data_IF_419982827016
#
_entry.id   IF_419982827016
#
_cell.length_a   1.000
_cell.length_b   1.000
_cell.length_c   1.000
_cell.angle_alpha   90.00
_cell.angle_beta   90.00
_cell.angle_gamma   90.00
#
_symmetry.space_group_name_H-M   'P 1'
#
loop_
_entity.id
_entity.type
_entity.pdbx_description
1 polymer ?
#
# COMPACT_ATOMS: atom_id res chain seq x y z
N UNK A 1 16.77 33.44 -48.82
CA UNK A 1 17.76 34.16 -47.75
C UNK A 1 17.07 33.08 -46.05
N UNK A 2 18.06 32.16 -45.66
CA UNK A 2 17.80 31.45 -44.51
C UNK A 2 17.23 32.26 -43.41
N UNK A 3 16.36 31.99 -42.57
CA UNK A 3 15.74 33.02 -41.58
C UNK A 3 16.78 32.84 -40.53
N UNK A 4 17.91 33.24 -40.48
CA UNK A 4 18.86 32.55 -39.00
C UNK A 4 17.88 33.47 -37.60
N UNK A 5 17.28 32.38 -36.84
CA UNK A 5 16.68 33.19 -35.67
C UNK A 5 17.84 33.40 -34.76
N UNK A 6 17.83 34.81 -34.28
CA UNK A 6 18.44 35.69 -33.50
C UNK A 6 18.40 34.81 -32.05
N UNK A 7 20.14 33.84 -32.05
CA UNK A 7 20.06 33.46 -30.62
C UNK A 7 20.38 34.76 -29.58
N UNK A 8 19.59 34.44 -28.33
CA UNK A 8 19.99 35.39 -27.34
C UNK A 8 21.01 35.13 -26.32
N UNK A 9 21.96 36.20 -25.90
CA UNK A 9 23.15 35.82 -25.15
C UNK A 9 22.35 35.21 -24.17
N UNK A 10 23.09 34.35 -23.52
CA UNK A 10 22.91 33.37 -22.35
C UNK A 10 23.48 34.52 -20.90
N UNK A 11 22.70 34.04 -19.99
CA UNK A 11 23.31 34.84 -18.87
C UNK A 11 24.10 33.29 -17.85
N UNK A 12 23.78 32.50 -17.94
CA UNK A 12 24.34 31.10 -17.48
C UNK A 12 24.14 30.22 -18.18
N UNK A 13 25.15 29.21 -18.54
CA UNK A 13 24.74 27.69 -18.88
C UNK A 13 25.37 26.70 -17.90
N UNK A 14 24.66 25.32 -18.06
CA UNK A 14 24.96 24.09 -17.31
C UNK A 14 25.48 23.64 -18.79
N UNK A 15 26.81 23.09 -18.24
CA UNK A 15 27.57 21.69 -19.21
C UNK A 15 27.14 20.40 -18.69
N UNK A 16 27.47 19.45 -19.62
CA UNK A 16 26.91 17.97 -18.68
C UNK A 16 27.99 17.12 -19.88
N UNK A 17 28.99 16.50 -19.25
CA UNK A 17 29.79 15.50 -20.84
C UNK A 17 30.53 14.59 -20.00
N UNK A 18 30.48 13.27 -19.95
CA UNK A 18 31.70 12.70 -20.11
C UNK A 18 32.92 12.52 -20.12
N UNK A 19 34.14 11.98 -19.28
CA UNK A 19 35.28 12.10 -19.53
C UNK A 19 36.52 11.67 -20.87
N UNK A 20 35.72 10.63 -21.13
CA UNK A 20 35.72 9.99 -21.89
C UNK A 20 36.60 10.56 -23.39
N UNK A 21 37.76 10.45 -24.05
CA UNK A 21 38.27 11.06 -25.20
C UNK A 21 37.09 10.71 -26.42
N UNK A 22 36.98 11.95 -27.55
CA UNK A 22 35.68 11.38 -28.44
C UNK A 22 34.42 12.00 -28.51
N UNK A 23 34.11 12.77 -27.34
CA UNK A 23 33.05 13.52 -26.86
C UNK A 23 33.00 14.80 -26.33
N UNK A 24 34.33 15.13 -26.69
CA UNK A 24 35.20 16.26 -26.63
C UNK A 24 35.70 17.10 -28.04
N UNK A 25 35.73 17.79 -28.39
CA UNK A 25 36.25 18.33 -29.73
C UNK A 25 37.91 17.47 -29.99
N UNK A 26 38.78 17.53 -31.03
CA UNK A 26 39.51 16.67 -31.09
C UNK A 26 41.04 18.16 -30.50
N UNK A 27 40.67 18.80 -30.23
CA UNK A 27 41.53 20.39 -29.66
C UNK A 27 41.90 19.81 -27.95
N UNK A 28 41.27 19.00 -27.15
CA UNK A 28 41.18 18.93 -26.01
C UNK A 28 42.39 18.08 -25.76
N UNK A 29 43.29 18.61 -24.77
CA UNK A 29 44.18 17.39 -24.12
C UNK A 29 43.52 16.11 -23.60
N UNK A 30 43.62 15.29 -23.84
CA UNK A 30 42.92 13.61 -23.91
C UNK A 30 43.39 13.60 -22.57
N UNK A 31 45.19 13.75 -22.14
CA UNK A 31 45.34 13.08 -20.85
C UNK A 31 44.64 14.08 -19.26
N UNK A 32 44.45 15.52 -19.97
CA UNK A 32 43.46 15.96 -18.75
C UNK A 32 41.93 15.79 -19.10
N UNK A 33 41.32 14.93 -19.91
CA UNK A 33 40.50 14.62 -19.95
C UNK A 33 40.13 13.44 -19.14
N UNK A 34 40.68 12.46 -19.37
CA UNK A 34 40.98 11.40 -18.91
C UNK A 34 41.52 11.18 -17.69
N UNK A 35 41.87 12.14 -17.12
CA UNK A 35 42.44 12.49 -15.86
C UNK A 35 41.17 12.49 -14.68
N UNK A 36 40.12 13.08 -15.56
CA UNK A 36 38.87 13.20 -14.46
C UNK A 36 39.30 14.43 -13.49
N UNK A 37 40.20 15.08 -13.90
CA UNK A 37 40.01 16.24 -12.56
C UNK A 37 39.30 17.09 -13.23
N UNK A 38 38.41 17.54 -12.13
CA UNK A 38 37.32 18.84 -12.73
C UNK A 38 37.65 19.68 -12.68
N UNK A 39 39.06 20.05 -11.56
CA UNK A 39 39.79 21.68 -11.38
C UNK A 39 40.58 21.99 -12.78
N UNK A 40 40.97 21.37 -13.07
CA UNK A 40 41.67 21.79 -14.06
C UNK A 40 40.69 21.70 -15.75
N UNK A 41 39.70 20.72 -15.38
CA UNK A 41 38.93 20.83 -17.04
C UNK A 41 37.86 22.18 -16.54
N UNK A 42 37.91 22.19 -15.66
CA UNK A 42 36.80 23.87 -14.76
C UNK A 42 37.76 25.41 -15.78
N UNK A 43 39.22 24.99 -15.22
CA UNK A 43 39.97 26.04 -16.10
C UNK A 43 39.94 26.41 -17.05
N UNK A 44 40.14 25.12 -17.93
CA UNK A 44 40.51 25.33 -19.01
C UNK A 44 39.25 25.47 -19.97
N UNK A 45 37.95 25.11 -19.39
CA UNK A 45 36.71 25.68 -20.12
C UNK A 45 36.46 27.42 -19.80
N UNK A 46 36.80 27.72 -18.48
CA UNK A 46 36.64 29.07 -18.08
C UNK A 46 37.87 29.89 -19.49
N UNK A 47 39.17 29.24 -19.42
CA UNK A 47 39.86 29.75 -20.24
C UNK A 47 39.50 30.35 -21.77
N UNK A 48 38.79 29.12 -22.51
CA UNK A 48 37.87 29.23 -23.91
C UNK A 48 37.34 29.61 -23.63
N UNK A 49 35.97 29.85 -23.07
CA UNK A 49 34.70 30.97 -22.53
C UNK A 49 35.00 32.21 -22.37
N UNK A 50 35.90 32.32 -22.33
CA UNK A 50 36.48 33.95 -21.74
C UNK A 50 36.89 34.89 -22.99
N UNK A 51 37.26 34.10 -24.40
CA UNK A 51 37.41 34.61 -25.56
C UNK A 51 36.23 35.02 -25.84
N UNK A 52 35.05 35.12 -25.47
CA UNK A 52 33.89 35.41 -26.01
C UNK A 52 32.51 36.17 -25.17
N UNK A 53 32.68 35.33 -23.81
CA UNK A 53 31.96 36.19 -22.73
C UNK A 53 32.91 36.53 -21.73
N UNK A 54 31.71 36.79 -20.54
CA UNK A 54 33.05 37.38 -19.40
C UNK A 54 32.87 36.53 -18.28
N UNK A 55 33.05 35.55 -17.85
CA UNK A 55 32.82 34.76 -16.77
C UNK A 55 32.78 35.47 -15.55
N UNK A 56 31.63 35.33 -14.44
CA UNK A 56 31.78 35.84 -12.84
C UNK A 56 31.83 34.95 -11.81
N UNK A 57 31.21 33.66 -12.33
CA UNK A 57 30.94 32.55 -11.65
C UNK A 57 31.20 31.02 -11.59
N UNK A 58 32.03 29.95 -11.72
CA UNK A 58 32.30 29.11 -12.17
C UNK A 58 32.25 27.84 -11.23
N UNK A 59 30.96 26.70 -11.63
CA UNK A 59 31.48 25.97 -10.59
C UNK A 59 31.62 24.50 -11.41
N UNK A 60 32.37 23.12 -10.59
CA UNK A 60 32.44 22.09 -11.19
C UNK A 60 31.83 21.17 -10.30
N UNK A 61 31.33 19.89 -11.25
CA UNK A 61 31.70 18.61 -10.12
C UNK A 61 31.59 17.38 -10.51
N UNK A 62 32.12 16.11 -10.21
CA UNK A 62 32.15 14.77 -11.15
C UNK A 62 30.41 14.06 -10.49
N UNK A 63 30.03 13.60 -11.32
CA UNK A 63 29.49 12.71 -11.06
C UNK A 63 29.31 11.05 -11.47
N UNK A 64 29.77 10.58 -10.44
CA UNK A 64 30.19 9.17 -10.34
C UNK A 64 29.28 8.36 -10.07
N UNK A 65 28.18 8.38 -9.38
CA UNK A 65 27.15 8.07 -8.47
C UNK A 65 25.57 7.34 -8.94
N UNK A 66 25.36 8.66 -10.09
CA UNK A 66 24.10 8.35 -10.94
C UNK A 66 23.97 7.23 -11.63
N UNK A 67 22.83 6.48 -11.50
CA UNK A 67 22.23 5.47 -12.05
C UNK A 67 21.09 5.08 -12.27
N UNK A 68 21.37 4.83 -13.73
CA UNK A 68 20.22 4.55 -14.85
C UNK A 68 19.16 2.59 -14.92
N UNK A 69 18.09 2.92 -15.16
CA UNK A 69 17.22 2.27 -14.89
C UNK A 69 17.79 1.28 -16.42
N UNK A 70 18.22 0.03 -17.11
CA UNK A 70 18.62 -0.36 -17.98
C UNK A 70 17.93 -2.20 -18.29
N UNK A 71 17.17 -2.01 -19.00
CA UNK A 71 16.58 -3.74 -19.60
C UNK A 71 17.92 -4.40 -19.84
N UNK A 72 18.10 -5.80 -19.13
CA UNK A 72 18.74 -6.86 -19.13
C UNK A 72 18.04 -7.93 -20.15
N UNK A 73 18.68 -7.62 -21.39
CA UNK A 73 17.68 -8.73 -22.29
C UNK A 73 18.36 -10.36 -22.16
N UNK A 74 19.29 -10.66 -21.51
CA UNK A 74 19.84 -11.84 -21.03
C UNK A 74 18.95 -11.93 -19.69
N UNK A 75 19.02 -11.48 -18.78
CA UNK A 75 17.83 -11.71 -17.93
C UNK A 75 16.28 -11.87 -18.46
N UNK A 76 15.93 -10.22 -18.97
CA UNK A 76 14.80 -10.26 -18.88
C UNK A 76 13.70 -9.30 -18.50
N UNK A 77 15.09 -9.11 -17.10
CA UNK A 77 14.34 -8.06 -16.29
C UNK A 77 15.39 -6.65 -16.14
N UNK A 78 14.88 -5.48 -15.76
CA UNK A 78 14.90 -4.38 -15.47
C UNK A 78 15.90 -4.48 -14.14
N UNK A 79 17.25 -4.02 -14.85
CA UNK A 79 18.40 -3.40 -13.40
C UNK A 79 18.80 -2.38 -13.62
N UNK A 80 19.55 -1.87 -12.44
CA UNK A 80 20.16 -0.42 -11.69
C UNK A 80 21.12 -0.50 -12.31
N UNK A 81 21.85 -0.13 -13.52
CA UNK A 81 23.52 0.46 -13.85
C UNK A 81 24.02 1.89 -13.37
N UNK A 82 25.46 1.93 -12.75
CA UNK A 82 25.97 3.08 -13.00
C UNK A 82 25.89 3.71 -14.16
N UNK A 83 25.72 4.76 -14.26
CA UNK A 83 25.77 5.48 -15.32
C UNK A 83 27.61 6.23 -15.63
N UNK A 84 28.22 6.47 -16.68
CA UNK A 84 29.63 6.44 -16.94
C UNK A 84 29.80 8.30 -16.05
N UNK A 85 30.97 7.83 -15.47
CA UNK A 85 31.44 9.31 -14.63
C UNK A 85 31.52 10.34 -15.76
N UNK A 86 30.72 11.81 -15.37
CA UNK A 86 30.78 13.08 -16.50
C UNK A 86 30.79 13.80 -15.29
N UNK A 87 31.31 15.41 -15.76
CA UNK A 87 31.37 16.46 -15.58
C UNK A 87 29.99 17.49 -15.52
N UNK A 88 29.60 17.62 -14.65
CA UNK A 88 28.73 18.84 -14.43
C UNK A 88 29.31 20.41 -14.79
N UNK A 89 29.16 21.25 -15.31
CA UNK A 89 29.88 22.38 -14.93
C UNK A 89 29.14 23.44 -15.14
N UNK A 90 28.94 24.89 -14.22
CA UNK A 90 28.15 25.56 -14.53
C UNK A 90 28.71 27.32 -14.24
N UNK A 91 28.37 27.80 -15.57
CA UNK A 91 28.79 29.04 -15.55
C UNK A 91 27.96 30.31 -15.97
N UNK A 92 28.40 31.41 -14.95
CA UNK A 92 27.29 32.63 -15.23
C UNK A 92 27.89 33.72 -15.42
N UNK A 93 27.48 34.14 -16.16
CA UNK A 93 28.26 35.28 -17.16
C UNK A 93 27.94 37.16 -16.82
N UNK A 94 28.61 37.92 -16.45
CA UNK A 94 28.39 39.33 -16.55
C UNK A 94 27.36 39.33 -17.27
N UNK A 95 26.24 41.06 -16.92
CA UNK A 95 25.14 41.13 -17.41
C UNK A 95 25.23 41.75 -19.12
N UNK A 96 24.69 41.18 -20.12
CA UNK A 96 25.28 41.58 -21.28
C UNK A 96 26.63 41.14 -21.90
N UNK A 97 27.49 40.37 -21.48
CA UNK A 97 28.50 39.87 -21.75
C UNK A 97 28.59 38.53 -22.18
N UNK A 98 27.38 37.84 -22.05
CA UNK A 98 27.54 36.28 -22.49
C UNK A 98 27.17 36.30 -23.74
N UNK A 99 27.99 34.75 -24.38
CA UNK A 99 27.40 34.38 -25.69
C UNK A 99 26.27 33.72 -25.80
N UNK A 100 25.94 33.41 -27.11
CA UNK A 100 25.02 32.37 -27.91
C UNK A 100 25.31 31.34 -27.30
N UNK A 101 24.58 30.36 -27.01
CA UNK A 101 24.51 28.74 -26.78
C UNK A 101 25.50 28.12 -28.21
N UNK A 102 25.69 28.51 -29.08
CA UNK A 102 26.17 27.92 -30.56
C UNK A 102 27.62 28.44 -30.84
N UNK A 103 27.81 29.83 -30.40
CA UNK A 103 29.14 30.35 -29.76
C UNK A 103 29.94 29.69 -28.49
N UNK A 104 28.91 29.33 -27.11
CA UNK A 104 29.34 28.63 -25.95
C UNK A 104 30.11 27.57 -26.45
N UNK A 105 29.18 26.56 -27.06
CA UNK A 105 28.96 25.22 -27.61
C UNK A 105 30.55 25.27 -28.44
N UNK A 106 31.22 25.88 -29.80
CA UNK A 106 31.58 25.87 -30.84
C UNK A 106 33.27 26.35 -29.96
N UNK A 107 32.79 26.99 -28.57
CA UNK A 107 34.20 27.72 -27.87
C UNK A 107 34.56 26.11 -27.40
N UNK A 108 33.54 25.77 -26.32
CA UNK A 108 34.04 24.98 -25.47
C UNK A 108 34.37 23.25 -26.28
N UNK A 109 33.78 23.24 -27.33
CA UNK A 109 34.03 21.73 -28.33
C UNK A 109 33.17 20.74 -27.73
N UNK A 110 31.69 21.39 -27.40
CA UNK A 110 30.83 20.17 -27.33
C UNK A 110 29.66 20.54 -28.40
N UNK A 111 29.27 19.42 -28.77
CA UNK A 111 27.74 19.83 -29.58
C UNK A 111 26.40 20.33 -28.35
N UNK A 112 25.90 21.29 -29.15
CA UNK A 112 24.30 22.47 -27.81
C UNK A 112 23.81 21.43 -27.23
N UNK A 113 23.57 20.15 -27.46
CA UNK A 113 22.70 19.49 -26.81
C UNK A 113 23.16 18.68 -25.28
N UNK A 114 24.73 19.51 -25.00
CA UNK A 114 25.19 18.91 -24.07
C UNK A 114 25.08 20.25 -22.64
N UNK A 115 24.96 21.41 -23.85
CA UNK A 115 24.87 22.90 -22.91
C UNK A 115 22.92 22.97 -22.65
N UNK A 116 22.50 23.15 -20.97
CA UNK A 116 21.66 23.51 -20.68
C UNK A 116 21.40 25.31 -20.36
N UNK A 117 20.49 25.59 -21.04
CA UNK A 117 20.54 27.36 -20.51
C UNK A 117 19.86 26.75 -19.27
N UNK A 118 19.68 28.19 -18.32
CA UNK A 118 18.78 28.24 -17.24
C UNK A 118 17.16 28.74 -18.29
N UNK A 119 16.43 28.28 -17.27
CA UNK A 119 14.97 28.34 -17.65
C UNK A 119 14.89 30.15 -17.40
N UNK A 120 14.21 30.46 -18.05
CA UNK A 120 13.28 31.91 -17.62
C UNK A 120 12.76 32.02 -16.50
N UNK A 121 13.55 33.20 -15.85
CA UNK A 121 12.85 33.46 -14.20
C UNK A 121 14.03 33.73 -13.61
N UNK A 122 13.35 34.48 -12.46
CA UNK A 122 14.50 34.52 -10.96
C UNK A 122 15.10 33.43 -10.79
N UNK A 123 14.47 32.22 -10.68
CA UNK A 123 15.06 31.09 -10.05
C UNK A 123 15.82 29.92 -11.06
N UNK A 124 15.67 30.64 -12.41
CA UNK A 124 16.22 29.51 -13.52
C UNK A 124 17.96 29.20 -12.92
N UNK A 125 19.01 30.29 -12.41
CA UNK A 125 19.90 29.94 -12.37
C UNK A 125 19.91 29.34 -10.43
N UNK A 126 19.66 29.38 -9.62
CA UNK A 126 19.07 28.80 -9.07
C UNK A 126 18.44 27.38 -8.80
N UNK A 127 18.22 26.88 -10.10
CA UNK A 127 17.45 25.52 -9.99
C UNK A 127 18.83 25.26 -10.34
N UNK A 128 19.82 25.59 -11.46
CA UNK A 128 20.93 25.06 -12.36
C UNK A 128 21.61 24.80 -10.62
N UNK A 129 22.24 26.12 -9.96
CA UNK A 129 22.75 25.50 -8.48
C UNK A 129 22.61 24.27 -8.05
N UNK A 130 21.51 24.49 -7.83
CA UNK A 130 20.37 23.17 -6.78
C UNK A 130 20.73 21.45 -7.62
N UNK A 131 20.65 21.61 -9.12
CA UNK A 131 21.00 20.74 -9.85
C UNK A 131 22.16 19.88 -9.79
N UNK A 132 23.32 21.06 -9.77
CA UNK A 132 24.91 20.09 -9.19
C UNK A 132 24.96 19.55 -8.06
N UNK A 133 24.37 18.89 -7.11
CA UNK A 133 24.28 18.17 -5.81
C UNK A 133 22.90 17.41 -5.84
N UNK A 134 21.75 17.62 -7.04
CA UNK A 134 20.78 16.79 -7.09
C UNK A 134 19.61 17.25 -6.14
N UNK A 135 19.98 18.42 -5.71
CA UNK A 135 19.46 19.27 -4.45
C UNK A 135 17.70 18.84 -4.13
N UNK A 136 16.83 18.77 -5.06
CA UNK A 136 15.45 18.86 -5.29
C UNK A 136 14.92 17.51 -5.86
N UNK A 137 15.88 16.56 -6.03
CA UNK A 137 15.59 15.50 -7.02
C UNK A 137 15.86 14.00 -6.54
N UNK A 138 14.67 14.05 -5.76
CA UNK A 138 15.13 12.89 -4.65
C UNK A 138 15.48 11.41 -4.91
N UNK A 139 15.23 11.14 -6.14
CA UNK A 139 14.90 10.12 -6.82
C UNK A 139 16.47 9.41 -7.73
N UNK A 140 17.39 10.88 -7.40
CA UNK A 140 18.79 10.64 -7.92
C UNK A 140 19.56 11.06 -6.85
N UNK A 141 20.72 10.27 -7.15
CA UNK A 141 21.84 10.51 -6.11
C UNK A 141 22.30 11.89 -5.31
N UNK A 142 21.81 12.07 -4.06
CA UNK A 142 22.72 13.46 -3.59
C UNK A 142 23.76 13.88 -3.02
N UNK A 143 24.31 14.57 -3.98
CA UNK A 143 26.13 14.69 -3.77
C UNK A 143 25.99 15.79 -2.86
N UNK A 144 27.34 15.38 -1.70
CA UNK A 144 27.75 16.41 -1.10
C UNK A 144 28.07 17.63 -1.79
N UNK A 145 27.65 18.89 -0.93
CA UNK A 145 28.05 20.25 -1.73
C UNK A 145 29.74 20.59 -1.65
N UNK A 146 30.43 19.53 -0.51
CA UNK A 146 31.94 19.90 -0.58
C UNK A 146 32.34 19.27 -1.49
N UNK A 147 31.63 18.32 -2.73
CA UNK A 147 32.21 17.82 -4.27
C UNK A 147 32.08 19.01 -5.11
N UNK A 148 31.15 19.88 -4.52
CA UNK A 148 31.49 20.75 -5.76
C UNK A 148 32.66 21.89 -5.68
N UNK A 149 33.46 21.90 -7.04
CA UNK A 149 34.73 23.04 -6.82
C UNK A 149 34.21 24.12 -7.27
N UNK A 150 34.51 25.11 -6.81
CA UNK A 150 34.06 26.62 -7.20
C UNK A 150 35.39 27.24 -7.63
N UNK A 151 35.62 27.54 -8.95
CA UNK A 151 36.83 28.33 -9.97
C UNK A 151 36.67 29.71 -9.83
N UNK A 152 35.81 30.16 -9.81
CA UNK A 152 35.24 31.82 -9.86
C UNK A 152 33.48 31.60 -8.97
N UNK A 153 34.31 33.14 -7.99
CA UNK A 153 32.61 33.65 -7.93
C UNK A 153 32.55 33.47 -6.28
N UNK A 154 30.95 32.96 -5.49
CA UNK A 154 31.04 33.12 -4.32
C UNK A 154 31.33 31.36 -3.73
N UNK A 155 31.74 31.12 -2.81
CA UNK A 155 32.28 29.34 -3.14
C UNK A 155 30.55 28.53 -2.71
N UNK A 156 30.53 27.39 -3.28
CA UNK A 156 29.66 26.84 -3.40
C UNK A 156 28.81 26.39 -1.94
N UNK A 157 30.09 25.68 -0.95
CA UNK A 157 29.14 25.64 0.38
C UNK A 157 28.58 27.12 0.85
N UNK A 158 29.14 28.18 1.05
CA UNK A 158 28.48 29.63 1.57
C UNK A 158 27.03 29.35 0.25
N UNK A 159 26.75 29.07 -0.48
CA UNK A 159 25.36 28.99 -1.70
C UNK A 159 24.65 28.44 -0.98
N UNK A 160 24.96 27.03 -1.07
CA UNK A 160 24.18 25.62 -0.02
C UNK A 160 23.68 26.10 1.54
N UNK A 161 24.50 26.76 2.02
CA UNK A 161 24.41 27.04 3.16
C UNK A 161 23.16 28.16 3.26
N UNK A 162 23.53 29.28 2.40
CA UNK A 162 22.33 30.19 2.23
C UNK A 162 20.70 29.87 1.57
N UNK A 163 20.70 28.51 0.63
CA UNK A 163 19.69 27.98 -0.08
C UNK A 163 19.38 26.56 0.24
N UNK A 164 19.93 26.14 1.39
CA UNK A 164 19.81 24.71 1.80
C UNK A 164 17.98 24.71 1.98
N UNK A 165 17.46 25.60 2.42
CA UNK A 165 15.90 25.85 3.12
C UNK A 165 15.22 26.03 1.97
N UNK A 166 15.28 26.78 1.09
CA UNK A 166 14.82 26.65 0.45
C UNK A 166 14.60 25.69 -1.05
N UNK A 167 15.37 25.02 -0.94
CA UNK A 167 16.24 23.72 -1.86
C UNK A 167 15.23 22.73 -1.59
N UNK A 168 15.48 22.20 0.09
CA UNK A 168 14.69 21.35 0.67
C UNK A 168 12.82 21.59 0.40
N UNK A 169 12.85 22.93 0.65
CA UNK A 169 10.96 23.20 0.48
C UNK A 169 10.55 22.73 -1.01
N UNK A 170 11.71 23.25 -2.07
CA UNK A 170 11.16 22.96 -3.47
C UNK A 170 11.44 21.55 -3.84
N UNK A 171 12.24 20.76 -3.18
CA UNK A 171 12.70 19.10 -2.89
C UNK A 171 10.64 18.80 -2.52
N UNK A 172 9.87 18.91 -1.35
CA UNK A 172 8.74 18.96 -1.29
C UNK A 172 8.07 18.70 -2.02
N UNK A 173 8.30 20.33 -2.83
CA UNK A 173 7.20 20.54 -3.77
C UNK A 173 6.94 19.97 -4.79
N UNK A 174 8.45 19.42 -5.42
CA UNK A 174 8.57 18.35 -6.65
C UNK A 174 7.86 16.81 -5.75
N UNK A 175 8.09 16.25 -5.20
CA UNK A 175 7.37 15.12 -4.71
C UNK A 175 5.93 15.07 -4.36
N UNK A 176 5.55 16.49 -3.93
CA UNK A 176 4.07 16.49 -4.13
C UNK A 176 3.34 16.57 -5.31
N UNK A 177 4.21 17.18 -6.43
CA UNK A 177 4.01 17.10 -7.91
C UNK A 177 3.67 15.79 -8.41
N UNK A 178 4.80 15.19 -8.45
CA UNK A 178 5.11 13.71 -9.10
C UNK A 178 4.05 12.65 -8.18
N UNK A 179 3.56 12.85 -7.12
CA UNK A 179 2.32 12.45 -6.50
C UNK A 179 0.92 12.50 -7.11
N UNK A 180 1.04 13.88 -7.71
CA UNK A 180 0.08 14.54 -8.30
C UNK A 180 -0.19 13.79 -10.23
N UNK A 181 0.76 13.00 -10.27
CA UNK A 181 0.90 12.66 -12.13
C UNK A 181 1.21 10.99 -11.96
N UNK A 182 0.98 10.87 -10.69
CA UNK A 182 1.18 9.11 -10.42
C UNK A 182 -0.49 8.41 -9.76
N UNK A 183 -1.02 9.15 -8.99
CA UNK A 183 -2.70 9.10 -8.47
C UNK A 183 -3.28 8.16 -9.66
N UNK A 184 -3.45 8.26 -10.73
CA UNK A 184 -4.25 7.07 -11.86
C UNK A 184 -3.63 5.88 -11.51
N UNK A 185 -2.58 5.63 -11.32
CA UNK A 185 -1.60 4.24 -11.06
C UNK A 185 -2.03 3.70 -9.64
N UNK A 186 -2.30 4.28 -9.01
CA UNK A 186 -2.50 4.36 -7.27
C UNK A 186 -3.65 4.32 -7.34
N UNK A 187 -4.93 4.92 -8.01
CA UNK A 187 -6.32 4.67 -7.76
C UNK A 187 -6.44 3.47 -8.61
N UNK A 188 -5.99 3.00 -9.85
CA UNK A 188 -6.54 1.40 -10.21
C UNK A 188 -5.62 0.15 -9.60
N UNK A 189 -4.49 0.04 -8.92
CA UNK A 189 -4.15 -0.73 -8.14
C UNK A 189 -5.14 -0.91 -6.37
N UNK A 190 -5.63 0.18 -6.28
CA UNK A 190 -6.94 0.29 -5.56
C UNK A 190 -8.33 -0.51 -5.87
N UNK A 191 -9.01 -0.26 -7.15
CA UNK A 191 -9.78 -0.75 -7.47
C UNK A 191 -9.52 -1.88 -8.02
N UNK A 192 -8.18 -2.47 -8.14
CA UNK A 192 -8.16 -3.74 -8.42
C UNK A 192 -7.92 -4.78 -7.36
N UNK A 193 -7.86 -4.64 -6.03
CA UNK A 193 -7.57 -4.74 -4.49
C UNK A 193 -6.27 -5.38 -4.99
N UNK A 194 -5.00 -4.36 -5.55
CA UNK A 194 -3.91 -4.71 -5.12
C UNK A 194 -3.35 -3.96 -4.16
N UNK A 195 -4.05 -2.93 -3.75
CA UNK A 195 -3.33 -1.63 -2.66
C UNK A 195 -4.76 -2.16 -1.93
N UNK A 196 -4.26 -2.52 -0.70
CA UNK A 196 -5.90 -1.98 0.79
C UNK A 196 -5.27 -0.60 1.09
N UNK A 197 -6.28 -0.13 2.04
CA UNK A 197 -5.73 0.67 2.89
C UNK A 197 -4.51 0.78 3.96
N UNK A 198 -4.78 -0.58 4.20
CA UNK A 198 -3.75 -0.90 5.36
C UNK A 198 -2.12 -0.73 4.56
N UNK A 199 -1.82 -1.24 3.93
CA UNK A 199 -0.79 -0.88 2.87
C UNK A 199 -0.63 0.54 2.68
N UNK A 200 -1.62 1.42 2.53
CA UNK A 200 -0.85 2.83 2.42
C UNK A 200 -0.72 3.34 3.32
N UNK A 201 -1.53 3.03 4.97
CA UNK A 201 -1.40 3.54 5.98
C UNK A 201 -0.11 3.49 7.03
N UNK A 202 0.69 1.98 6.11
CA UNK A 202 1.77 1.08 6.96
C UNK A 202 3.32 1.62 6.34
N UNK A 203 2.81 1.48 4.62
CA UNK A 203 3.65 1.77 3.73
C UNK A 203 4.20 3.70 3.66
N UNK A 204 5.48 3.82 3.90
CA UNK A 204 5.77 5.65 4.04
C UNK A 204 5.53 5.94 2.72
N UNK A 205 5.74 5.15 1.40
CA UNK A 205 5.93 5.19 0.05
C UNK A 205 4.24 6.45 -0.53
N UNK A 206 3.50 5.95 0.33
CA UNK A 206 2.01 5.97 -0.08
C UNK A 206 1.43 7.42 0.91
N UNK A 207 2.05 7.90 1.92
CA UNK A 207 1.91 9.05 2.92
C UNK A 207 1.38 10.39 2.31
N UNK A 208 2.71 10.51 1.38
CA UNK A 208 2.62 11.84 0.59
C UNK A 208 0.96 11.54 -0.29
N UNK A 209 0.89 10.70 -1.41
CA UNK A 209 -0.01 10.99 -1.96
C UNK A 209 -1.66 10.48 -1.47
N UNK A 210 -1.64 10.03 -0.20
CA UNK A 210 -2.69 9.19 0.48
C UNK A 210 -3.12 11.14 1.22
N UNK A 211 -1.80 11.94 1.41
CA UNK A 211 -2.43 13.30 2.28
C UNK A 211 -2.61 14.50 1.23
N UNK A 212 -2.12 13.96 0.15
CA UNK A 212 -2.53 15.54 -0.76
C UNK A 212 -3.97 14.80 -1.62
N UNK A 213 -4.00 13.70 -1.82
CA UNK A 213 -5.66 13.24 -2.91
C UNK A 213 -6.55 12.44 -1.63
N UNK A 214 -6.22 12.63 -0.62
CA UNK A 214 -7.19 11.83 0.48
C UNK A 214 -8.72 11.28 0.09
N UNK A 215 -9.00 12.31 -0.75
CA UNK A 215 -10.92 12.24 -0.57
C UNK A 215 -10.77 11.46 -1.92
N UNK A 216 -9.78 11.48 -2.73
CA UNK A 216 -10.23 10.52 -4.31
C UNK A 216 -9.60 9.03 -4.07
N UNK A 217 -8.45 8.85 -2.86
CA UNK A 217 -8.43 7.48 -2.16
C UNK A 217 -9.56 6.82 -1.78
N UNK A 218 -10.14 7.77 -0.63
CA UNK A 218 -10.94 7.16 0.36
C UNK A 218 -12.56 7.17 -0.62
N UNK A 219 -12.41 7.92 -1.44
CA UNK A 219 -13.57 7.50 -2.79
C UNK A 219 -13.58 6.17 -3.17
N UNK A 220 -12.14 5.88 -3.61
CA UNK A 220 -11.73 4.52 -4.40
C UNK A 220 -12.04 3.14 -3.35
N UNK A 221 -11.22 3.30 -2.34
CA UNK A 221 -11.91 2.42 -0.88
C UNK A 221 -13.40 1.95 -0.99
N UNK A 222 -14.21 3.33 -1.28
CA UNK A 222 -15.69 2.89 -0.72
C UNK A 222 -16.07 2.33 -2.06
N UNK A 223 -15.72 2.87 -3.46
CA UNK A 223 -16.51 2.30 -4.34
C UNK A 223 -16.01 0.71 -4.62
N UNK A 224 -14.91 0.29 -4.03
CA UNK A 224 -14.20 -0.95 -4.41
C UNK A 224 -15.27 -1.78 -2.95
N UNK A 225 -15.65 -1.21 -2.13
CA UNK A 225 -16.41 -1.51 -0.77
C UNK A 225 -18.14 -2.23 -1.58
N UNK A 226 -18.49 -0.58 -2.57
CA UNK A 226 -19.49 -0.69 -3.26
C UNK A 226 -19.98 -2.12 -4.22
N UNK A 227 -18.61 -2.43 -4.95
CA UNK A 227 -18.33 -2.89 -6.00
C UNK A 227 -18.41 -4.78 -5.22
N UNK A 228 -17.77 -4.71 -4.00
CA UNK A 228 -17.96 -6.22 -3.45
C UNK A 228 -19.40 -6.61 -3.13
N UNK A 229 -19.71 -5.23 -2.56
CA UNK A 229 -21.52 -5.28 -1.76
C UNK A 229 -22.39 -6.11 -2.92
N UNK A 230 -21.97 -5.57 -4.08
CA UNK A 230 -22.95 -5.60 -5.05
C UNK A 230 -22.66 -7.33 -5.97
N UNK A 231 -21.39 -7.51 -6.08
CA UNK A 231 -20.67 -8.86 -5.79
C UNK A 231 -21.07 -9.84 -5.05
N UNK A 232 -21.02 -9.73 -4.44
CA UNK A 232 -21.73 -10.51 -2.92
C UNK A 232 -23.40 -10.38 -2.90
N UNK A 233 -23.81 -9.83 -3.05
CA UNK A 233 -25.73 -10.28 -3.05
C UNK A 233 -25.78 -10.98 -5.03
N UNK A 234 -25.62 -10.26 -5.92
CA UNK A 234 -25.37 -11.23 -6.92
C UNK A 234 -24.73 -12.65 -7.08
N UNK A 235 -23.31 -12.92 -6.03
CA UNK A 235 -23.23 -14.34 -6.33
C UNK A 235 -24.37 -15.31 -5.13
N UNK A 236 -25.27 -14.62 -4.38
CA UNK A 236 -25.58 -15.16 -3.23
C UNK A 236 -27.47 -15.44 -3.88
N UNK A 237 -27.63 -14.33 -4.87
CA UNK A 237 -29.26 -14.62 -5.31
C UNK A 237 -29.15 -16.06 -6.38
N UNK A 238 -27.82 -16.09 -6.74
CA UNK A 238 -27.32 -17.16 -7.91
C UNK A 238 -27.14 -18.28 -6.97
N UNK A 239 -27.01 -17.94 -6.10
CA UNK A 239 -26.82 -19.33 -5.43
C UNK A 239 -25.31 -20.31 -5.61
N UNK A 240 -23.90 -19.04 -5.65
CA UNK A 240 -22.71 -19.31 -5.72
C UNK A 240 -22.18 -19.63 -4.37
N UNK A 241 -23.13 -19.17 -2.93
CA UNK A 241 -22.65 -19.64 -1.88
C UNK A 241 -23.80 -19.16 -1.14
N UNK A 242 -23.63 -20.11 -0.19
CA UNK A 242 -24.38 -20.33 1.28
C UNK A 242 -23.89 -19.78 2.21
N UNK A 243 -24.33 -18.25 2.71
CA UNK A 243 -23.95 -17.69 3.73
C UNK A 243 -23.54 -18.15 5.25
N UNK A 244 -22.52 -18.31 5.71
CA UNK A 244 -22.22 -19.18 6.56
C UNK A 244 -22.32 -18.12 8.30
N UNK A 245 -22.88 -18.49 9.32
CA UNK A 245 -22.75 -17.77 10.47
C UNK A 245 -22.41 -18.88 11.46
N UNK A 246 -21.04 -18.59 12.07
CA UNK A 246 -20.60 -19.26 13.25
C UNK A 246 -20.65 -18.43 14.82
N UNK A 247 -21.03 -19.40 15.68
CA UNK A 247 -21.11 -18.80 16.83
C UNK A 247 -19.92 -19.44 17.86
N UNK A 248 -19.22 -18.55 18.92
CA UNK A 248 -18.09 -18.91 19.67
C UNK A 248 -19.01 -18.64 20.75
N UNK A 249 -19.00 -19.45 21.81
CA UNK A 249 -19.42 -19.69 22.87
C UNK A 249 -18.29 -20.40 24.13
N UNK A 250 -18.69 -19.51 25.35
CA UNK A 250 -17.82 -19.98 25.87
C UNK A 250 -17.01 -19.08 27.26
N UNK A 251 -16.90 -19.40 28.53
CA UNK A 251 -17.11 -18.55 29.56
C UNK A 251 -15.76 -17.50 28.97
N UNK A 252 -15.58 -16.49 29.65
CA UNK A 252 -14.50 -15.39 29.89
C UNK A 252 -13.23 -16.24 29.80
N UNK A 253 -12.49 -15.72 29.45
CA UNK A 253 -10.73 -16.03 29.80
C UNK A 253 -10.43 -17.23 28.61
N UNK A 254 -11.08 -18.16 28.24
CA UNK A 254 -11.11 -19.52 27.77
C UNK A 254 -10.40 -19.19 26.32
N UNK A 255 -10.14 -18.01 25.61
CA UNK A 255 -9.12 -17.95 24.39
C UNK A 255 -10.80 -17.92 23.28
N UNK A 256 -11.39 -17.62 23.30
CA UNK A 256 -12.65 -17.24 22.19
C UNK A 256 -12.07 -16.57 21.14
N UNK A 257 -11.90 -15.60 21.52
CA UNK A 257 -11.13 -14.45 20.73
C UNK A 257 -9.84 -14.88 20.10
N UNK A 258 -8.93 -15.35 20.53
CA UNK A 258 -7.91 -16.11 19.99
C UNK A 258 -8.18 -17.38 18.76
N UNK A 259 -9.40 -18.07 19.43
CA UNK A 259 -9.43 -19.18 18.52
C UNK A 259 -10.37 -18.66 17.10
N UNK A 260 -11.39 -17.21 17.30
CA UNK A 260 -12.03 -16.49 16.15
C UNK A 260 -11.39 -16.00 15.37
N UNK A 261 -10.26 -15.57 15.60
CA UNK A 261 -8.75 -14.55 14.73
C UNK A 261 -8.21 -15.77 14.30
N UNK A 262 -7.74 -17.21 14.82
CA UNK A 262 -7.43 -18.05 14.15
C UNK A 262 -8.35 -18.79 12.98
N UNK A 263 -9.63 -18.65 12.94
CA UNK A 263 -10.25 -19.10 11.82
C UNK A 263 -10.80 -18.33 11.23
N UNK A 264 -10.39 -17.25 11.43
CA UNK A 264 -10.57 -16.00 10.54
C UNK A 264 -9.10 -15.75 9.38
N UNK A 265 -8.08 -16.04 9.95
CA UNK A 265 -6.97 -16.05 9.07
C UNK A 265 -7.05 -17.19 8.57
N UNK A 266 -7.55 -18.68 8.75
CA UNK A 266 -7.28 -19.81 8.08
C UNK A 266 -8.66 -19.90 7.16
N UNK A 267 -9.68 -19.23 6.97
CA UNK A 267 -10.80 -18.88 5.75
C UNK A 267 -10.04 -18.28 5.05
N UNK A 268 -9.22 -16.88 5.52
CA UNK A 268 -8.65 -16.02 4.29
C UNK A 268 -7.98 -17.18 3.41
N UNK A 269 -6.69 -17.24 4.14
CA UNK A 269 -5.70 -18.70 3.72
C UNK A 269 -6.56 -19.31 2.62
N UNK A 270 -7.87 -20.15 2.97
CA UNK A 270 -8.85 -21.26 1.98
C UNK A 270 -8.43 -20.13 0.75
N UNK A 271 -9.22 -18.71 1.44
CA UNK A 271 -9.84 -18.05 0.17
C UNK A 271 -8.61 -17.98 -1.14
N UNK A 272 -7.49 -17.22 -0.16
CA UNK A 272 -6.55 -17.21 -1.12
C UNK A 272 -6.16 -18.67 -2.04
N UNK A 273 -6.16 -19.75 -1.45
CA UNK A 273 -5.94 -21.15 -2.24
C UNK A 273 -6.67 -21.17 -3.54
N UNK A 274 -7.95 -20.54 -3.20
CA UNK A 274 -8.90 -20.56 -4.43
C UNK A 274 -9.32 -19.40 -5.39
N UNK A 275 -7.79 -18.72 -5.03
CA UNK A 275 -7.89 -17.63 -5.89
C UNK A 275 -8.94 -16.48 -5.95
N UNK A 276 -9.16 -16.23 -4.73
CA UNK A 276 -10.46 -15.02 -4.00
C UNK A 276 -9.57 -14.58 -3.02
N UNK A 277 -9.63 -13.30 -3.21
CA UNK A 277 -8.63 -12.26 -2.14
C UNK A 277 -9.94 -12.14 -1.33
N UNK A 278 -10.23 -12.50 -0.72
CA UNK A 278 -11.06 -12.04 0.95
C UNK A 278 -10.66 -11.04 1.58
N UNK A 279 -11.16 -10.46 2.09
CA UNK A 279 -10.68 -9.85 3.65
C UNK A 279 -11.52 -9.85 4.82
N UNK A 280 -11.08 -9.46 5.55
CA UNK A 280 -11.60 -9.85 7.38
C UNK A 280 -11.58 -8.31 7.96
N UNK A 281 -13.14 -8.17 8.49
CA UNK A 281 -12.74 -7.03 9.58
C UNK A 281 -13.42 -7.43 11.26
N UNK A 282 -12.54 -7.30 11.88
CA UNK A 282 -12.99 -7.11 13.12
C UNK A 282 -13.98 -5.89 13.86
N UNK A 283 -14.86 -6.16 14.19
CA UNK A 283 -15.50 -5.09 14.74
C UNK A 283 -16.46 -5.08 16.08
N UNK A 284 -16.24 -4.65 17.44
CA UNK A 284 -16.83 -5.08 18.78
C UNK A 284 -17.61 -3.20 18.83
N UNK A 285 -19.11 -3.33 20.26
CA UNK A 285 -19.58 -2.24 20.40
C UNK A 285 -20.98 -2.24 19.28
N UNK A 286 -21.41 -1.03 19.39
CA UNK A 286 -22.93 -0.58 19.30
C UNK A 286 -22.83 -0.88 17.77
N UNK A 287 -21.79 -0.09 17.28
CA UNK A 287 -21.99 0.56 15.98
C UNK A 287 -21.36 0.04 15.12
N UNK A 288 -21.09 -1.79 14.87
CA UNK A 288 -20.62 -2.81 14.21
C UNK A 288 -20.19 -2.28 12.48
N UNK A 289 -21.07 -2.10 11.85
CA UNK A 289 -21.44 -1.96 11.14
C UNK A 289 -20.78 -0.26 10.21
N UNK A 290 -20.40 0.24 10.83
CA UNK A 290 -19.83 1.39 10.34
C UNK A 290 -18.56 1.62 9.30
N UNK A 291 -17.29 0.47 10.52
CA UNK A 291 -16.09 0.63 9.62
C UNK A 291 -16.40 -0.19 8.37
N UNK A 292 -17.54 -1.49 8.09
CA UNK A 292 -17.52 -2.23 7.19
C UNK A 292 -17.38 -2.22 5.92
N UNK A 293 -16.79 -2.27 5.15
CA UNK A 293 -16.16 -1.90 3.57
C UNK A 293 -16.48 -2.41 2.45
N UNK A 294 -17.57 -4.00 2.61
CA UNK A 294 -17.34 -5.41 1.91
C UNK A 294 -16.54 -6.32 1.92
N UNK A 295 -16.18 -6.15 2.85
CA UNK A 295 -15.05 -7.82 3.82
C UNK A 295 -16.27 -8.85 3.40
N UNK A 296 -15.31 -10.13 3.33
CA UNK A 296 -16.08 -10.89 3.09
C UNK A 296 -16.57 -11.61 4.34
N UNK A 297 -15.56 -11.75 5.19
CA UNK A 297 -15.68 -11.96 6.39
C UNK A 297 -15.39 -11.01 7.91
N UNK A 298 -16.81 -11.00 8.58
CA UNK A 298 -17.13 -10.77 9.69
C UNK A 298 -16.90 -10.88 10.91
N UNK A 299 -15.81 -10.49 11.65
CA UNK A 299 -15.63 -10.90 13.16
C UNK A 299 -16.51 -10.51 14.40
N UNK A 300 -17.31 -10.36 14.38
CA UNK A 300 -17.72 -9.95 15.54
C UNK A 300 -17.56 -10.53 16.86
N UNK A 301 -15.77 -9.73 17.44
CA UNK A 301 -15.41 -10.33 18.53
C UNK A 301 -15.75 -9.46 19.78
N UNK A 302 -16.23 -10.55 20.78
CA UNK A 302 -17.11 -10.13 22.05
C UNK A 302 -18.43 -8.64 22.14
N UNK A 303 -19.18 -8.77 21.10
CA UNK A 303 -20.72 -7.97 20.78
C UNK A 303 -21.39 -8.64 21.90
N UNK A 304 -22.26 -8.03 22.38
CA UNK A 304 -23.67 -8.17 23.19
C UNK A 304 -24.75 -8.10 22.44
N UNK A 305 -25.78 -9.00 22.71
CA UNK A 305 -27.22 -9.35 22.01
C UNK A 305 -27.88 -7.66 21.52
N UNK A 306 -27.52 -6.75 22.72
CA UNK A 306 -28.20 -5.31 22.50
C UNK A 306 -27.51 -4.15 22.34
N UNK A 307 -26.49 -4.87 21.10
CA UNK A 307 -26.13 -4.39 20.11
C UNK A 307 -26.90 -4.12 19.07
N UNK A 308 -27.74 -4.71 18.75
CA UNK A 308 -28.50 -4.46 17.55
C UNK A 308 -29.99 -4.50 18.07
N UNK A 309 -30.99 -4.16 17.05
CA UNK A 309 -32.20 -4.54 17.42
C UNK A 309 -32.41 -6.01 16.74
N UNK A 310 -33.72 -6.93 17.06
CA UNK A 310 -34.12 -7.85 16.52
C UNK A 310 -34.32 -7.91 15.28
N UNK A 311 -34.88 -7.19 14.28
CA UNK A 311 -35.21 -7.05 13.03
C UNK A 311 -33.66 -7.23 12.78
N UNK A 312 -32.34 -6.13 13.31
CA UNK A 312 -31.08 -6.43 12.14
C UNK A 312 -30.50 -7.76 12.51
N UNK A 313 -30.51 -8.02 13.95
CA UNK A 313 -30.21 -9.66 13.98
C UNK A 313 -30.40 -10.37 12.75
N UNK A 314 -31.86 -10.20 12.90
CA UNK A 314 -32.08 -11.37 11.50
C UNK A 314 -31.72 -10.83 10.28
N UNK A 315 -32.16 -9.66 10.12
CA UNK A 315 -31.36 -9.56 8.69
C UNK A 315 -29.89 -9.78 8.49
N UNK A 316 -29.10 -9.50 9.10
CA UNK A 316 -27.69 -9.56 9.20
C UNK A 316 -27.70 -10.82 9.00
N UNK A 317 -28.07 -11.68 9.91
CA UNK A 317 -28.01 -13.31 9.80
C UNK A 317 -28.78 -14.01 8.72
N UNK A 318 -29.52 -13.87 8.34
CA UNK A 318 -30.32 -14.65 7.04
C UNK A 318 -29.51 -14.61 5.80
N UNK A 319 -29.75 -16.31 6.10
CA UNK A 319 -28.62 -16.93 4.88
C UNK A 319 -29.12 -17.11 3.80
N UNK A 320 -30.28 -16.03 3.30
CA UNK A 320 -30.76 -16.45 1.90
C UNK A 320 -30.91 -14.98 1.30
N UNK A 321 -30.84 -13.89 2.36
CA UNK A 321 -31.30 -12.54 1.83
C UNK A 321 -29.90 -11.44 2.29
N UNK A 322 -29.31 -10.63 1.47
CA UNK A 322 -28.47 -9.20 2.12
C UNK A 322 -29.28 -8.04 2.05
N UNK A 323 -30.05 -7.63 3.37
CA UNK A 323 -30.87 -6.32 3.28
C UNK A 323 -29.74 -5.52 4.14
N UNK A 324 -30.13 -4.25 3.54
CA UNK A 324 -29.06 -2.80 3.99
C UNK A 324 -29.72 -3.15 5.71
N UNK A 325 -28.57 -2.70 6.25
CA UNK A 325 -28.51 -2.79 7.70
C UNK A 325 -28.57 -1.50 8.35
N UNK A 326 -29.10 -1.19 9.74
CA UNK A 326 -29.02 0.15 9.89
C UNK A 326 -27.80 0.73 10.44
N UNK A 327 -26.66 2.00 9.88
CA UNK A 327 -25.63 2.22 10.24
C UNK A 327 -25.50 3.65 10.18
N UNK A 328 -25.05 4.46 11.44
CA UNK A 328 -25.09 6.03 11.72
C UNK A 328 -25.35 7.26 10.90
N UNK A 329 -24.51 6.49 9.26
CA UNK A 329 -24.05 7.79 8.48
C UNK A 329 -24.92 7.24 7.09
N UNK A 330 -25.04 5.99 7.14
CA UNK A 330 -25.90 5.39 5.46
C UNK A 330 -26.22 3.69 6.12
N UNK A 331 -27.45 3.21 5.40
CA UNK A 331 -27.89 2.24 5.89
C UNK A 331 -26.45 1.16 5.13
N UNK A 332 -25.71 -0.07 5.49
CA UNK A 332 -24.44 -0.59 4.89
C UNK A 332 -25.52 -1.95 4.35
N UNK A 333 -24.75 -2.51 3.20
CA UNK A 333 -24.96 -3.63 2.28
C UNK A 333 -24.26 -4.85 3.68
N UNK A 334 -24.96 -5.42 4.49
CA UNK A 334 -24.23 -6.10 5.51
C UNK A 334 -23.88 -7.78 4.32
N UNK A 335 -22.80 -7.57 3.21
CA UNK A 335 -22.03 -8.40 2.41
C UNK A 335 -21.43 -9.42 2.87
N UNK A 336 -21.21 -9.50 4.28
CA UNK A 336 -20.29 -10.68 4.40
C UNK A 336 -20.90 -12.16 4.21
N UNK A 337 -20.08 -12.99 3.53
CA UNK A 337 -19.73 -14.28 3.14
C UNK A 337 -20.37 -15.04 4.31
N UNK A 338 -18.99 -14.91 5.44
CA UNK A 338 -18.87 -15.45 6.45
C UNK A 338 -19.22 -14.41 7.94
N UNK A 339 -19.86 -14.79 8.69
CA UNK A 339 -20.36 -13.94 10.06
C UNK A 339 -19.62 -14.69 11.30
N UNK A 340 -18.52 -14.68 11.94
CA UNK A 340 -17.95 -15.31 12.96
C UNK A 340 -18.58 -14.35 14.66
N UNK A 341 -19.19 -14.90 15.63
CA UNK A 341 -19.76 -14.25 16.57
C UNK A 341 -19.17 -14.85 17.51
N UNK A 342 -18.46 -13.92 18.51
CA UNK A 342 -17.81 -14.68 19.71
C UNK A 342 -18.68 -13.84 21.12
N UNK A 343 -18.89 -14.82 21.64
CA UNK A 343 -19.87 -14.56 23.39
C UNK A 343 -19.40 -15.23 24.35
N UNK A 344 -19.60 -14.58 25.66
CA UNK A 344 -19.84 -15.23 26.42
C UNK A 344 -20.96 -15.51 27.51
N UNK A 345 -22.05 -15.72 26.38
CA UNK A 345 -23.43 -15.63 26.54
C UNK A 345 -23.76 -17.07 25.14
N UNK A 346 -24.51 -17.92 25.69
CA UNK A 346 -25.07 -19.16 25.38
C UNK A 346 -26.01 -18.39 23.77
N UNK A 347 -26.20 -18.57 22.91
CA UNK A 347 -27.01 -17.73 22.01
C UNK A 347 -28.68 -17.61 22.04
N UNK A 348 -29.13 -19.01 22.50
CA UNK A 348 -30.23 -18.06 23.53
C UNK A 348 -30.66 -17.44 24.52
N UNK A 349 -29.33 -17.11 25.38
CA UNK A 349 -28.94 -15.62 26.50
C UNK A 349 -28.77 -14.74 26.15
N UNK A 350 -27.92 -15.06 24.76
CA UNK A 350 -27.26 -13.64 24.03
C UNK A 350 -28.96 -12.85 23.27
N UNK A 351 -29.60 -13.75 22.37
CA UNK A 351 -30.60 -13.08 21.54
C UNK A 351 -31.47 -13.08 22.73
N UNK A 352 -31.99 -13.61 23.83
CA UNK A 352 -32.94 -13.14 24.63
C UNK A 352 -32.90 -11.78 24.99
N UNK A 353 -31.39 -11.30 25.57
CA UNK A 353 -31.01 -9.75 26.16
C UNK A 353 -31.45 -8.55 24.41
N UNK A 354 -31.02 -9.42 23.58
CA UNK A 354 -31.85 -8.44 22.41
C UNK A 354 -32.68 -7.05 22.46
N UNK A 355 -32.07 -5.94 22.14
CA UNK A 355 -33.00 -5.04 21.82
C UNK A 355 -34.19 -5.07 21.22
N UNK A 356 -35.93 -5.19 21.77
CA UNK A 356 -36.82 -5.13 20.84
C UNK A 356 -37.30 -6.91 20.62
N UNK A 357 -36.55 -7.37 21.50
CA UNK A 357 -36.98 -9.32 21.08
C UNK A 357 -38.01 -9.79 22.02
N UNK A 358 -38.74 -8.61 22.44
CA UNK A 358 -39.78 -9.08 23.32
C UNK A 358 -40.69 -10.30 22.62
N UNK A 359 -41.27 -10.16 21.78
CA UNK A 359 -42.15 -10.75 20.85
C UNK A 359 -41.68 -11.95 19.76
N UNK A 360 -40.30 -12.11 19.33
CA UNK A 360 -39.86 -12.63 19.00
C UNK A 360 -39.06 -13.94 19.23
N UNK A 361 -39.32 -15.21 18.03
CA UNK A 361 -38.97 -16.44 18.54
C UNK A 361 -37.53 -16.89 18.62
N UNK A 362 -36.79 -17.12 19.74
CA UNK A 362 -35.52 -17.38 19.83
C UNK A 362 -34.82 -18.66 18.44
N UNK A 363 -36.28 -19.62 18.27
CA UNK A 363 -35.42 -20.27 17.23
C UNK A 363 -35.11 -19.62 15.70
N UNK A 364 -35.72 -18.43 15.80
CA UNK A 364 -35.52 -18.00 14.10
C UNK A 364 -33.63 -17.47 14.27
N UNK A 365 -33.66 -16.85 15.74
CA UNK A 365 -31.88 -17.12 15.29
C UNK A 365 -30.90 -18.23 15.41
N UNK A 366 -31.69 -19.44 16.53
CA UNK A 366 -30.94 -20.59 16.39
C UNK A 366 -30.66 -20.82 14.84
N UNK A 367 -31.60 -21.00 14.13
CA UNK A 367 -31.60 -22.00 12.74
C UNK A 367 -30.70 -21.60 11.52
N UNK A 368 -30.35 -20.05 11.72
CA UNK A 368 -29.36 -19.23 11.01
C UNK A 368 -28.39 -19.29 11.42
N UNK A 369 -27.93 -20.25 12.58
CA UNK A 369 -26.57 -20.48 12.93
C UNK A 369 -25.93 -21.72 12.13
N UNK A 370 -25.27 -21.66 11.22
CA UNK A 370 -24.43 -22.80 11.32
C UNK A 370 -23.76 -23.62 11.92
N UNK A 371 -23.07 -23.39 12.81
CA UNK A 371 -22.48 -23.99 14.22
C UNK A 371 -22.02 -23.26 15.18
N UNK A 372 -22.54 -24.01 16.08
CA UNK A 372 -21.77 -23.16 17.42
C UNK A 372 -20.65 -24.04 18.00
N UNK A 373 -19.39 -23.52 18.31
CA UNK A 373 -18.33 -23.82 18.86
C UNK A 373 -18.17 -23.49 19.93
N UNK A 374 -18.33 -24.37 20.97
CA UNK A 374 -18.14 -24.13 22.42
C UNK A 374 -17.26 -24.60 23.10
N UNK A 375 -16.57 -23.30 23.72
CA UNK A 375 -15.30 -23.81 24.74
C UNK A 375 -15.08 -24.32 26.28
N UNK A 376 -14.92 -25.02 26.80
CA UNK A 376 -14.72 -25.38 28.24
C UNK A 376 -14.05 -25.85 28.69
N UNK A 377 -13.65 -25.59 29.73
CA UNK A 377 -12.39 -26.41 30.66
C UNK A 377 -11.68 -24.96 31.86
N UNK A 378 -10.55 -25.09 31.23
CA UNK A 378 -9.33 -23.87 31.46
C UNK A 378 -8.90 -23.06 30.32
N UNK A 379 -8.48 -22.09 30.45
CA UNK A 379 -7.76 -21.36 29.55
C UNK A 379 -6.60 -22.00 28.83
N UNK A 380 -5.46 -23.17 30.31
CA UNK A 380 -4.51 -23.76 30.25
C UNK A 380 -4.91 -25.24 29.04
N UNK A 381 -6.40 -25.92 29.17
CA UNK A 381 -6.62 -27.08 28.98
C UNK A 381 -8.42 -26.69 28.81
N UNK A 382 -8.28 -25.58 27.22
CA UNK A 382 -9.67 -25.83 26.76
C UNK A 382 -10.48 -27.59 26.32
N UNK A 383 -11.58 -27.82 26.11
CA UNK A 383 -12.14 -28.40 25.58
C UNK A 383 -13.04 -28.07 24.41
N UNK A 384 -13.31 -28.46 23.49
CA UNK A 384 -13.65 -27.75 22.26
C UNK A 384 -14.99 -29.05 21.86
N UNK A 385 -16.36 -28.04 21.53
CA UNK A 385 -17.51 -28.90 21.42
C UNK A 385 -18.06 -28.35 19.96
N UNK A 386 -18.76 -29.09 19.34
CA UNK A 386 -19.52 -28.26 18.27
C UNK A 386 -21.22 -29.00 18.25
N UNK A 387 -21.75 -27.62 18.02
CA UNK A 387 -23.08 -28.23 17.94
C UNK A 387 -24.02 -27.49 16.99
N UNK A 388 -25.02 -28.08 15.82
CA UNK A 388 -25.71 -27.74 15.24
C UNK A 388 -27.25 -27.49 15.22
N UNK A 389 -27.99 -26.37 14.87
CA UNK A 389 -29.17 -26.36 14.90
C UNK A 389 -30.13 -27.47 14.31
N UNK A 390 -31.15 -28.41 14.91
CA UNK A 390 -31.75 -29.16 14.01
C UNK A 390 -33.57 -28.97 14.68
N UNK A 391 -34.34 -28.75 13.61
CA UNK A 391 -35.53 -28.69 14.27
C UNK A 391 -36.14 -29.46 15.49
N UNK A 392 -37.33 -29.16 15.99
CA UNK A 392 -37.55 -29.79 17.09
C UNK A 392 -39.12 -29.56 17.31
N UNK A 393 -39.94 -30.40 18.15
CA UNK A 393 -41.93 -30.30 18.20
C UNK A 393 -41.88 -29.67 19.23
N UNK A 394 -41.51 -28.14 19.11
CA UNK A 394 -41.49 -27.00 20.48
C UNK A 394 -41.40 -27.94 21.56
N UNK A 395 -39.87 -27.95 21.54
CA UNK A 395 -39.22 -28.64 22.73
C UNK A 395 -38.83 -27.28 23.67
N UNK A 396 -39.71 -27.72 24.92
CA UNK A 396 -39.47 -26.91 26.05
C UNK A 396 -38.06 -26.68 26.59
N UNK A 397 -37.70 -25.85 26.26
CA UNK A 397 -35.97 -25.67 26.76
C UNK A 397 -35.96 -24.29 27.86
N UNK A 398 -35.18 -24.57 29.14
CA UNK A 398 -34.51 -23.68 29.89
C UNK A 398 -33.49 -22.83 29.62
N UNK A 399 -33.21 -21.32 29.03
CA UNK A 399 -32.40 -20.96 28.84
C UNK A 399 -31.15 -20.76 29.50
N UNK A 400 -30.19 -21.16 28.87
CA UNK A 400 -28.55 -20.98 29.58
C UNK A 400 -28.61 -19.59 30.73
N UNK A 401 -27.71 -19.39 31.26
CA UNK A 401 -27.20 -18.54 32.34
C UNK A 401 -27.99 -17.53 32.75
N UNK A 402 -29.77 -17.37 32.34
CA UNK A 402 -30.71 -16.56 32.36
C UNK A 402 -31.98 -17.10 33.29
N UNK A 403 -32.31 -19.15 33.49
CA UNK A 403 -32.86 -19.60 33.85
C UNK A 403 -34.38 -19.53 33.86
N UNK A 404 -35.37 -19.11 32.76
CA UNK A 404 -36.37 -18.91 31.99
C UNK A 404 -36.80 -20.12 31.13
N UNK A 405 -37.81 -20.60 30.86
CA UNK A 405 -38.20 -21.45 29.72
C UNK A 405 -38.89 -20.84 28.65
N UNK A 406 -38.21 -21.64 27.79
CA UNK A 406 -39.03 -21.24 26.23
C UNK A 406 -39.19 -22.30 25.78
N UNK A 407 -40.36 -22.08 24.82
CA UNK A 407 -40.39 -23.52 23.46
C UNK A 407 -39.83 -22.86 22.11
N UNK A 408 -39.17 -24.45 21.70
CA UNK A 408 -38.41 -23.75 20.37
C UNK A 408 -38.56 -24.42 19.80
N UNK A 409 -38.96 -24.70 18.28
CA UNK A 409 -39.11 -24.82 17.00
C UNK A 409 -37.83 -25.28 16.20
N UNK A 410 -36.74 -24.89 16.90
CA UNK A 410 -35.44 -25.25 16.63
C UNK A 410 -34.43 -24.84 17.92
N UNK A 411 -33.32 -26.11 17.89
CA UNK A 411 -32.56 -25.92 19.17
C UNK A 411 -31.00 -26.50 18.60
N UNK A 412 -30.13 -26.27 19.12
CA UNK A 412 -28.72 -26.91 19.28
C UNK A 412 -28.60 -28.19 19.72
N UNK A 413 -27.56 -29.21 18.56
CA UNK A 413 -27.79 -30.33 18.95
C UNK A 413 -26.70 -30.76 20.08
N UNK A 414 -26.93 -31.99 20.95
CA UNK A 414 -26.35 -32.39 21.67
C UNK A 414 -24.56 -31.85 21.63
N UNK A 415 -23.48 -31.41 22.51
CA UNK A 415 -22.05 -30.97 22.55
C UNK A 415 -21.42 -32.13 21.46
N UNK A 416 -20.63 -32.33 20.47
CA UNK A 416 -19.90 -32.97 19.96
C UNK A 416 -18.56 -32.97 20.32
N UNK A 417 -17.88 -33.64 21.18
CA UNK A 417 -16.47 -32.89 21.62
C UNK A 417 -15.51 -33.44 20.75
N UNK A 418 -14.86 -32.70 20.28
CA UNK A 418 -13.94 -32.57 19.52
C UNK A 418 -12.32 -32.79 20.27
N UNK A 419 -11.52 -33.32 19.29
CA UNK A 419 -10.49 -34.24 19.90
C UNK A 419 -9.39 -33.15 19.85
N UNK A 420 -9.30 -32.03 19.37
CA UNK A 420 -8.36 -31.07 19.45
C UNK A 420 -8.99 -29.80 18.88
N UNK A 421 -8.49 -28.57 19.22
CA UNK A 421 -8.70 -27.10 18.64
C UNK A 421 -8.35 -27.38 16.69
N UNK A 422 -7.56 -28.15 16.40
CA UNK A 422 -7.16 -28.25 14.95
C UNK A 422 -8.57 -29.06 14.30
N UNK A 423 -9.16 -30.12 14.87
CA UNK A 423 -10.20 -30.55 14.37
C UNK A 423 -10.87 -29.48 14.20
N UNK A 424 -11.52 -28.99 15.26
CA UNK A 424 -12.60 -28.09 15.48
C UNK A 424 -12.48 -26.96 14.24
N UNK A 425 -11.11 -26.04 14.56
CA UNK A 425 -10.74 -25.67 13.06
C UNK A 425 -11.04 -26.30 11.43
N UNK A 426 -10.35 -27.24 11.55
CA UNK A 426 -10.79 -27.94 9.95
C UNK A 426 -11.85 -27.84 9.53
N UNK A 427 -13.13 -28.35 10.45
CA UNK A 427 -14.43 -28.79 10.31
C UNK A 427 -14.79 -27.04 9.83
N UNK A 428 -14.55 -26.26 10.86
CA UNK A 428 -15.55 -25.01 10.20
C UNK A 428 -14.92 -24.75 9.13
N UNK A 429 -13.84 -24.61 8.69
CA UNK A 429 -13.02 -24.24 7.85
C UNK A 429 -13.24 -24.93 6.01
N UNK A 430 -13.47 -26.09 6.20
CA UNK A 430 -14.31 -27.02 5.32
C UNK A 430 -15.20 -27.05 4.91
N UNK A 431 -15.95 -26.70 6.09
CA UNK A 431 -17.86 -26.15 6.10
C UNK A 431 -18.12 -24.43 5.45
N UNK A 432 -17.06 -23.81 5.75
CA UNK A 432 -16.82 -22.07 4.98
C UNK A 432 -16.61 -23.21 3.49
N UNK A 433 -15.60 -23.26 2.96
CA UNK A 433 -15.46 -24.41 1.67
C UNK A 433 -16.42 -24.75 1.22
N UNK A 434 -17.04 -25.39 1.47
CA UNK A 434 -18.35 -26.21 0.72
C UNK A 434 -19.12 -25.50 0.35
N UNK A 435 -19.88 -24.77 1.67
CA UNK A 435 -20.86 -23.53 1.31
C UNK A 435 -20.41 -22.47 -0.03
N UNK A 436 -19.15 -22.25 -0.30
CA UNK A 436 -18.81 -21.43 -1.16
C UNK A 436 -18.49 -22.00 -2.26
N UNK A 437 -18.43 -23.36 -2.63
CA UNK A 437 -18.30 -24.41 -3.42
C UNK A 437 -16.86 -24.64 -3.78
N UNK A 438 -15.78 -24.12 -3.51
CA UNK A 438 -14.21 -24.18 -3.30
C UNK A 438 -14.15 -25.50 -3.91
N UNK A 439 -12.91 -25.64 -5.29
CA UNK A 439 -12.60 -26.99 -5.04
C UNK A 439 -11.72 -27.61 -4.33
N UNK A 440 -10.92 -26.06 -3.34
CA UNK A 440 -10.00 -26.47 -2.44
C UNK A 440 -10.76 -26.35 -0.94
N UNK A 441 -11.03 -27.22 -0.37
CA UNK A 441 -11.82 -27.26 1.12
C UNK A 441 -11.05 -27.70 2.39
N UNK A 442 -10.15 -28.76 1.61
CA UNK A 442 -9.55 -29.48 2.91
C UNK A 442 -8.62 -28.60 3.48
N UNK A 443 -8.63 -28.78 4.71
CA UNK A 443 -7.76 -27.82 6.08
C UNK A 443 -6.27 -28.27 6.03
N UNK A 444 -5.70 -29.06 5.75
CA UNK A 444 -4.38 -29.82 5.71
C UNK A 444 -3.98 -29.03 4.35
N UNK A 445 -4.63 -28.75 3.64
CA UNK A 445 -3.72 -27.90 2.22
C UNK A 445 -3.58 -26.45 3.06
N UNK A 446 -3.95 -25.98 4.06
CA UNK A 446 -3.72 -24.79 4.29
C UNK A 446 -2.88 -24.86 4.72
N UNK A 447 -1.99 -25.46 5.17
CA UNK A 447 -0.54 -25.81 5.83
C UNK A 447 0.58 -26.23 4.92
N UNK A 448 0.28 -26.64 3.52
CA UNK A 448 1.09 -27.10 2.81
C UNK A 448 1.68 -26.45 1.86
N UNK A 449 0.95 -25.05 1.75
CA UNK A 449 1.86 -23.95 0.42
C UNK A 449 2.06 -22.87 1.71
N UNK A 450 3.72 -22.68 1.71
CA UNK A 450 4.52 -21.42 1.36
C UNK A 450 5.36 -21.75 3.23
N UNK A 451 5.99 -22.09 3.80
CA UNK A 451 6.95 -21.64 4.02
C UNK A 451 8.15 -21.07 3.34
N UNK A 452 7.61 -21.10 2.10
CA UNK A 452 8.65 -21.64 0.43
C UNK A 452 8.74 -20.33 -0.32
N UNK A 453 8.12 -19.23 0.00
CA UNK A 453 7.87 -17.80 -1.09
C UNK A 453 8.54 -16.90 -0.24
N UNK A 454 9.13 -17.23 0.62
CA UNK A 454 10.15 -15.62 1.39
C UNK A 454 11.64 -16.00 1.99
N UNK A 455 12.42 -16.65 0.81
CA UNK A 455 13.58 -16.36 0.63
C UNK A 455 14.87 -16.66 -0.41
N UNK A 456 13.71 -16.21 -1.59
CA UNK A 456 14.53 -16.50 -2.77
C UNK A 456 14.65 -15.06 -3.75
N UNK A 457 15.28 -14.15 -3.01
CA UNK A 457 15.52 -12.54 -3.31
C UNK A 457 16.25 -12.01 -1.94
N UNK A 458 17.67 -11.68 -2.54
CA UNK A 458 18.89 -11.59 -1.30
C UNK A 458 19.13 -12.67 -0.69
N UNK A 459 20.15 -13.54 -0.82
CA UNK A 459 21.56 -13.22 -0.33
C UNK A 459 22.27 -14.43 -0.87
N UNK A 460 23.27 -14.05 -1.83
CA UNK A 460 24.76 -14.80 -2.09
C UNK A 460 25.72 -13.73 -2.48
N UNK A 461 25.88 -13.30 -1.05
CA UNK A 461 26.79 -12.81 -0.81
C UNK A 461 27.99 -14.11 -0.25
N UNK A 462 28.74 -14.35 -1.40
CA UNK A 462 29.86 -14.87 -1.94
C UNK A 462 30.83 -14.33 -0.90
N UNK A 463 31.12 -15.39 0.18
CA UNK A 463 32.48 -15.24 0.61
C UNK A 463 33.38 -15.93 0.20
N UNK A 464 34.25 -16.04 -0.61
CA UNK A 464 35.87 -16.17 -0.71
C UNK A 464 36.51 -15.75 -2.03
N UNK A 465 37.45 -15.04 -1.33
CA UNK A 465 38.49 -14.16 -1.86
C UNK A 465 38.64 -13.25 -1.72
#
# INVERSE_FOLDING_TARGET
>A
MTNTKKEALLTSVLLTQQFSDGFWDNDWNKELLESADIEKILEEIVRRVSEVATVTEAYAINHDKDTSVVFDKKLQETTTKLAEPHIHALLKFDKGKGATLSTLAEKIGLAEEYLEKSKSGRYGYDNLLAYLIHAKDKDKYQYSPDEVFTLLGKQYLEIYHQRKESWLKGKAKKEVQKSFEDIDFLIDNILNENITKNDILLDKKYHTPYIVHKTRINDAFKTVGEIKGARTKDELENGEFKKTILFIYGNSGLGKSRFAKELTKDIIQMAKLNNKKWQSITTAGTNMFDEVNGEEVLLLDDVRGDSLTASDWLKVLDPYNISPVSARYQNKIGAAKVIIITSSKHPLAFFYYTKGNAYEDLSQYVRRIEHLATLKGTNEKPIFFESHPVRTMNYKRRIPEIGYDVYLSYDFTPGNEMKSKEELLSMLVSKVGLNNQWDIWAYDKIKTPSETLASEDEVEDNQEK
#
